data_IF_680770716875
#
_entry.id   IF_680770716875
#
_cell.length_a   1.000
_cell.length_b   1.000
_cell.length_c   1.000
_cell.angle_alpha   90.00
_cell.angle_beta   90.00
_cell.angle_gamma   90.00
#
_symmetry.space_group_name_H-M   'P 1'
#
loop_
_entity.id
_entity.type
_entity.pdbx_description
1 polymer ?
#
# COMPACT_ATOMS: atom_id res chain seq x y z
N UNK A 1 9.35 -8.66 28.87
CA UNK A 1 8.89 -9.41 27.73
C UNK A 1 9.54 -9.14 26.62
N UNK A 2 9.58 -10.64 25.81
CA UNK A 2 10.30 -10.81 24.86
C UNK A 2 9.01 -11.02 23.34
N UNK A 3 9.77 -9.80 22.32
CA UNK A 3 8.80 -10.18 21.26
C UNK A 3 10.17 -10.54 20.14
N UNK A 4 9.64 -12.11 19.49
CA UNK A 4 10.61 -12.41 18.17
C UNK A 4 10.34 -11.78 16.92
N UNK A 5 10.87 -11.72 15.88
CA UNK A 5 10.45 -10.92 14.57
C UNK A 5 11.51 -11.09 13.46
N UNK A 6 11.07 -10.94 12.18
CA UNK A 6 12.06 -11.43 10.91
C UNK A 6 11.99 -9.76 9.84
N UNK A 7 13.01 -9.59 9.51
CA UNK A 7 12.94 -8.61 8.55
C UNK A 7 13.47 -9.44 7.93
N UNK A 8 12.60 -9.25 5.83
CA UNK A 8 13.27 -9.79 4.65
C UNK A 8 12.97 -8.61 3.91
N UNK A 9 13.82 -9.05 2.46
CA UNK A 9 13.16 -8.49 1.50
C UNK A 9 12.01 -8.07 0.47
N UNK A 10 11.60 -7.42 0.22
CA UNK A 10 10.54 -7.54 -0.48
C UNK A 10 10.84 -7.83 -2.00
N UNK A 11 10.89 -9.01 -2.13
CA UNK A 11 11.21 -10.15 -3.03
C UNK A 11 10.62 -11.51 -3.19
N UNK A 12 10.23 -12.02 -4.49
CA UNK A 12 9.63 -13.27 -4.33
C UNK A 12 10.48 -14.33 -3.34
N UNK A 13 11.56 -13.92 -3.07
CA UNK A 13 12.25 -15.37 -2.36
C UNK A 13 12.03 -14.87 -0.90
N UNK A 14 11.54 -13.94 -0.69
CA UNK A 14 11.11 -13.61 0.97
C UNK A 14 12.98 -13.71 1.80
N UNK A 15 13.95 -13.25 0.98
CA UNK A 15 15.15 -13.43 1.54
C UNK A 15 15.32 -12.67 2.89
N UNK A 16 16.13 -13.20 3.66
CA UNK A 16 16.63 -12.70 5.15
C UNK A 16 17.41 -11.41 4.90
N UNK A 17 17.10 -9.99 5.91
CA UNK A 17 17.98 -9.10 5.63
C UNK A 17 18.99 -8.89 6.61
N UNK A 18 19.89 -9.19 6.98
CA UNK A 18 20.81 -9.01 8.03
C UNK A 18 21.21 -7.75 8.42
N UNK A 19 21.81 -7.69 9.42
CA UNK A 19 22.41 -6.01 9.79
C UNK A 19 21.51 -4.92 9.73
N UNK A 20 20.05 -4.85 10.12
CA UNK A 20 18.69 -3.78 9.58
C UNK A 20 18.68 -3.53 11.73
N UNK A 21 18.96 -2.55 11.70
CA UNK A 21 19.15 -1.59 12.93
C UNK A 21 17.22 -1.70 13.70
N UNK A 22 17.39 -1.92 14.43
CA UNK A 22 15.60 -1.99 15.20
C UNK A 22 15.96 -1.05 16.57
N UNK A 23 14.66 -0.11 16.79
CA UNK A 23 14.65 0.84 18.39
C UNK A 23 13.08 0.48 18.37
N UNK A 24 12.69 0.00 19.55
CA UNK A 24 11.44 0.39 19.74
C UNK A 24 11.66 0.79 21.46
N UNK A 25 10.12 1.84 22.08
CA UNK A 25 10.17 2.13 22.98
C UNK A 25 10.19 1.16 23.84
N UNK A 26 10.92 1.14 25.61
CA UNK A 26 11.34 0.39 26.49
C UNK A 26 11.98 -0.74 26.16
N UNK A 27 12.73 -0.90 25.38
CA UNK A 27 13.37 -2.10 24.44
C UNK A 27 14.83 -1.88 23.92
N UNK A 28 16.01 -2.19 24.63
CA UNK A 28 17.45 -2.01 23.85
C UNK A 28 17.45 -2.07 22.46
N UNK A 29 18.30 -1.61 22.25
CA UNK A 29 18.23 -1.32 20.24
C UNK A 29 18.80 -2.88 19.84
N UNK A 30 18.42 -3.35 18.70
CA UNK A 30 19.00 -4.61 18.58
C UNK A 30 18.99 -4.54 16.79
N UNK A 31 19.60 -6.08 16.88
CA UNK A 31 20.18 -6.15 15.06
C UNK A 31 19.70 -6.98 14.72
N UNK A 32 19.20 -7.65 13.37
CA UNK A 32 18.97 -8.65 12.60
C UNK A 32 20.27 -9.34 12.46
N UNK A 33 20.11 -10.79 12.43
CA UNK A 33 21.38 -11.68 12.53
C UNK A 33 21.27 -12.17 10.72
N UNK A 34 22.20 -13.23 10.43
CA UNK A 34 22.44 -13.89 9.70
C UNK A 34 20.85 -14.15 8.74
N UNK A 35 20.42 -14.48 9.39
CA UNK A 35 19.03 -15.04 8.96
C UNK A 35 18.07 -14.29 8.90
N UNK A 36 17.86 -12.77 9.11
CA UNK A 36 16.72 -11.68 9.29
C UNK A 36 16.45 -11.77 10.92
N UNK A 37 16.55 -12.33 11.64
CA UNK A 37 16.13 -12.42 13.09
C UNK A 37 16.17 -11.90 13.82
N UNK A 38 15.48 -11.06 14.68
CA UNK A 38 15.89 -9.95 15.83
C UNK A 38 14.96 -10.55 17.15
N UNK A 39 15.44 -9.79 18.26
CA UNK A 39 14.02 -10.18 19.73
C UNK A 39 14.43 -8.69 20.31
N UNK A 40 13.13 -8.11 20.09
CA UNK A 40 12.87 -6.88 21.50
C UNK A 40 13.10 -7.95 23.06
N UNK A 41 13.45 -7.20 23.88
CA UNK A 41 12.90 -7.43 25.13
C UNK A 41 12.76 -6.30 26.18
N UNK A 42 11.30 -6.19 26.40
CA UNK A 42 10.62 -5.09 26.91
C UNK A 42 10.97 -5.68 27.89
N UNK A 43 11.37 -4.32 28.84
CA UNK A 43 11.04 -3.81 30.06
C UNK A 43 9.74 -3.78 31.04
N UNK A 44 8.97 -2.89 30.78
CA UNK A 44 7.62 -2.49 30.73
C UNK A 44 6.63 -2.93 30.32
N UNK A 45 6.62 -3.55 28.76
CA UNK A 45 5.52 -4.11 27.91
C UNK A 45 5.12 -5.24 28.24
N UNK A 46 4.02 -5.63 28.55
CA UNK A 46 2.97 -6.85 28.34
C UNK A 46 2.81 -7.77 27.49
N UNK A 47 2.49 -9.50 27.18
CA UNK A 47 1.95 -9.76 25.57
C UNK A 47 0.12 -9.12 26.29
N UNK A 48 0.01 -8.81 24.59
CA UNK A 48 -1.37 -8.03 24.52
C UNK A 48 -1.62 -6.35 24.52
N UNK A 49 0.03 -5.84 24.76
CA UNK A 49 -0.20 -4.62 24.82
C UNK A 49 0.28 -4.29 23.08
N UNK A 50 -0.17 -3.39 22.59
CA UNK A 50 -0.10 -2.34 21.54
C UNK A 50 1.56 -1.70 21.80
N UNK A 51 2.12 -1.33 20.81
CA UNK A 51 3.51 -0.96 20.79
C UNK A 51 3.11 -0.23 19.75
N UNK A 52 3.78 1.35 19.86
CA UNK A 52 4.77 2.33 18.58
C UNK A 52 5.09 1.73 17.42
N UNK A 53 4.77 1.96 16.28
CA UNK A 53 6.17 1.40 15.23
C UNK A 53 7.52 1.82 16.11
N UNK A 54 7.81 0.48 15.50
CA UNK A 54 9.22 0.33 16.10
C UNK A 54 9.94 1.48 14.65
N UNK A 55 11.24 1.98 15.31
CA UNK A 55 12.11 2.36 14.37
C UNK A 55 13.02 1.37 14.02
N UNK A 56 13.03 1.58 12.06
CA UNK A 56 13.64 0.45 11.24
C UNK A 56 14.54 1.00 10.37
N UNK A 57 15.99 0.64 10.47
CA UNK A 57 16.98 1.24 9.77
C UNK A 57 17.87 0.76 8.92
N UNK A 58 18.36 0.23 7.56
CA UNK A 58 19.16 0.17 6.74
C UNK A 58 19.52 0.97 6.00
N UNK A 59 20.91 1.50 5.59
CA UNK A 59 21.26 2.09 4.43
C UNK A 59 21.28 1.35 3.49
N UNK A 60 20.66 2.12 2.44
CA UNK A 60 19.90 1.78 0.76
C UNK A 60 18.59 1.21 0.97
N UNK A 61 17.97 0.86 2.39
CA UNK A 61 16.85 0.43 2.41
C UNK A 61 15.70 0.73 2.96
N UNK A 62 14.39 0.47 2.39
CA UNK A 62 13.17 1.72 2.98
C UNK A 62 12.01 0.70 3.52
N UNK A 63 11.29 1.04 4.34
CA UNK A 63 10.14 0.26 4.77
C UNK A 63 8.87 -0.09 3.88
N UNK A 64 8.37 -0.78 4.07
CA UNK A 64 7.19 -1.43 3.20
C UNK A 64 6.31 -1.19 3.89
N UNK A 65 6.18 -2.26 4.56
CA UNK A 65 5.16 -2.59 5.71
C UNK A 65 4.26 -1.67 6.64
N UNK A 66 4.79 -0.92 6.64
CA UNK A 66 4.83 0.13 7.76
C UNK A 66 3.35 0.40 8.81
N UNK A 67 2.18 0.42 7.73
CA UNK A 67 0.91 0.08 8.20
C UNK A 67 0.21 -1.23 9.31
N UNK A 68 1.55 -2.06 8.82
CA UNK A 68 1.15 -3.44 9.27
C UNK A 68 1.61 -3.52 10.80
N UNK A 69 2.90 -2.63 11.07
CA UNK A 69 4.00 -2.65 12.40
C UNK A 69 3.35 -1.38 13.14
N UNK A 70 2.70 -0.22 12.93
CA UNK A 70 1.72 0.46 13.79
C UNK A 70 0.91 -0.23 14.29
N UNK A 71 0.87 -0.19 16.20
CA UNK A 71 -0.14 -0.74 16.94
C UNK A 71 0.24 -2.29 16.66
N UNK A 72 1.27 -2.94 16.48
CA UNK A 72 1.47 -4.15 17.14
C UNK A 72 1.10 -4.94 18.01
N UNK A 73 0.72 -5.89 18.12
CA UNK A 73 -0.01 -6.37 19.42
C UNK A 73 1.42 -6.98 19.70
N UNK A 74 2.08 -7.32 21.35
CA UNK A 74 2.63 -7.85 21.31
C UNK A 74 2.48 -9.49 21.76
N UNK A 75 3.16 -10.49 21.25
CA UNK A 75 3.14 -11.71 21.10
C UNK A 75 3.99 -12.46 21.17
N UNK A 76 4.08 -13.80 22.47
CA UNK A 76 5.46 -14.30 22.36
C UNK A 76 4.61 -15.42 21.17
N UNK A 77 3.76 -15.84 20.72
CA UNK A 77 3.70 -17.13 20.03
C UNK A 77 4.21 -16.50 18.54
N UNK A 78 3.30 -14.96 18.23
CA UNK A 78 3.32 -14.96 16.84
C UNK A 78 4.62 -13.56 16.67
N UNK A 79 5.63 -14.16 15.61
CA UNK A 79 6.62 -13.11 15.19
C UNK A 79 6.19 -11.89 14.50
N UNK A 80 7.13 -10.96 15.01
CA UNK A 80 6.96 -9.16 14.10
C UNK A 80 7.87 -9.48 12.99
N UNK A 81 6.60 -9.56 11.63
CA UNK A 81 7.32 -9.42 10.74
C UNK A 81 7.38 -8.19 9.66
N UNK A 82 9.12 -7.44 9.16
CA UNK A 82 9.08 -6.60 8.61
C UNK A 82 9.96 -6.66 7.48
N UNK A 83 9.03 -5.72 6.61
CA UNK A 83 9.56 -6.30 5.23
C UNK A 83 10.36 -4.81 4.88
N UNK A 84 11.49 -4.67 3.80
CA UNK A 84 12.20 -3.46 3.65
C UNK A 84 12.15 -3.99 1.80
N UNK A 85 12.06 -2.58 1.37
CA UNK A 85 12.61 -2.68 -0.01
C UNK A 85 14.06 -2.16 -0.22
N UNK A 86 14.80 -2.08 -1.70
CA UNK A 86 15.92 -1.35 -2.02
C UNK A 86 15.52 0.22 -1.95
N UNK A 87 16.10 1.17 -1.40
CA UNK A 87 15.66 2.51 -1.53
C UNK A 87 15.18 3.11 -3.08
N UNK A 88 13.74 3.60 -2.69
CA UNK A 88 13.41 4.42 -4.23
C UNK A 88 12.19 2.93 -4.99
N UNK A 89 12.34 1.66 -4.42
CA UNK A 89 11.69 0.70 -4.90
C UNK A 89 9.99 1.39 -5.24
N UNK A 90 9.56 1.52 -3.78
CA UNK A 90 8.10 2.36 -3.68
C UNK A 90 7.83 3.10 -4.38
N UNK A 91 8.75 4.62 -4.19
CA UNK A 91 8.37 5.59 -5.61
C UNK A 91 8.32 5.37 -6.62
N UNK A 92 9.29 4.30 -7.27
CA UNK A 92 8.92 3.99 -8.69
C UNK A 92 7.74 3.02 -8.90
N UNK A 93 7.61 2.16 -8.43
CA UNK A 93 6.32 1.53 -8.40
C UNK A 93 4.89 2.23 -8.04
N UNK A 94 5.05 3.27 -7.42
CA UNK A 94 4.28 4.17 -6.77
C UNK A 94 3.74 5.37 -8.76
N UNK A 95 4.81 5.71 -9.09
CA UNK A 95 4.88 6.01 -10.12
C UNK A 95 4.61 5.53 -11.25
N UNK A 96 5.15 4.37 -11.59
CA UNK A 96 4.47 3.29 -12.24
C UNK A 96 3.25 3.57 -12.49
N UNK A 97 2.25 2.67 -11.65
CA UNK A 97 0.71 2.79 -11.19
C UNK A 97 0.36 4.03 -10.95
N UNK A 98 0.34 5.40 -10.79
CA UNK A 98 0.39 6.36 -10.75
C UNK A 98 0.17 6.44 -12.37
N UNK A 99 1.02 6.69 -13.61
CA UNK A 99 1.41 7.08 -14.52
C UNK A 99 0.12 6.12 -15.26
N UNK A 100 -0.09 4.85 -15.50
CA UNK A 100 -0.59 3.93 -15.74
C UNK A 100 -2.20 4.31 -15.65
N UNK A 101 -2.81 4.66 -14.39
CA UNK A 101 -4.28 5.15 -13.71
C UNK A 101 -4.31 6.77 -14.56
N UNK A 102 -3.46 7.29 -14.47
CA UNK A 102 -3.72 9.33 -15.14
C UNK A 102 -3.53 8.85 -17.07
N UNK A 103 -3.04 7.50 -17.16
CA UNK A 103 -3.00 7.44 -18.76
C UNK A 103 -4.20 6.65 -19.35
N UNK A 104 -5.25 5.70 -18.61
CA UNK A 104 -5.83 5.89 -18.71
C UNK A 104 -7.52 6.66 -18.35
N UNK A 105 -7.24 7.46 -17.48
CA UNK A 105 -8.34 8.38 -16.93
C UNK A 105 -8.45 9.64 -18.07
N UNK A 106 -7.33 9.89 -18.37
CA UNK A 106 -7.10 11.29 -19.24
C UNK A 106 -7.33 10.48 -20.88
N UNK A 107 -7.47 9.23 -21.53
CA UNK A 107 -8.48 8.64 -22.14
C UNK A 107 -9.60 9.10 -22.28
N UNK A 108 -10.19 8.14 -21.17
CA UNK A 108 -11.37 8.23 -21.18
C UNK A 108 -12.11 9.76 -21.08
N UNK A 109 -11.41 10.53 -19.94
CA UNK A 109 -11.46 11.92 -20.19
C UNK A 109 -11.97 12.80 -21.61
N UNK A 110 -11.11 12.81 -22.48
CA UNK A 110 -10.86 12.86 -23.63
C UNK A 110 -12.48 12.65 -25.06
N UNK A 111 -12.24 11.35 -24.38
CA UNK A 111 -13.42 10.70 -25.55
C UNK A 111 -14.86 11.03 -24.55
N UNK A 112 -15.17 11.21 -23.52
CA UNK A 112 -16.09 12.18 -23.05
C UNK A 112 -16.33 13.52 -23.24
N UNK A 113 -15.21 14.59 -23.17
CA UNK A 113 -15.15 15.52 -23.57
C UNK A 113 -15.30 15.56 -24.95
N UNK A 114 -15.04 14.86 -26.13
CA UNK A 114 -15.83 15.02 -27.55
C UNK A 114 -16.73 14.16 -28.02
N UNK A 115 -17.41 13.70 -27.10
CA UNK A 115 -18.98 12.92 -27.42
C UNK A 115 -20.11 14.49 -27.17
N UNK A 116 -19.96 15.40 -25.43
CA UNK A 116 -20.11 16.10 -25.51
C UNK A 116 -19.64 17.50 -26.09
N UNK A 117 -18.71 17.23 -26.97
CA UNK A 117 -18.83 18.60 -28.17
C UNK A 117 -19.74 17.95 -29.18
N UNK A 118 -19.59 16.92 -29.73
CA UNK A 118 -20.14 16.38 -30.55
C UNK A 118 -22.18 16.71 -30.36
N UNK A 119 -22.35 16.29 -29.31
CA UNK A 119 -23.51 16.75 -29.08
C UNK A 119 -24.29 18.25 -28.86
N UNK A 120 -23.33 18.68 -28.77
CA UNK A 120 -23.20 20.15 -28.81
C UNK A 120 -23.90 20.99 -30.45
N UNK A 121 -22.79 20.36 -31.27
CA UNK A 121 -22.10 20.51 -32.50
C UNK A 121 -24.05 20.41 -33.11
N UNK A 122 -24.21 19.04 -32.95
CA UNK A 122 -25.48 18.53 -33.08
C UNK A 122 -26.94 19.05 -32.93
N UNK A 123 -26.75 20.26 -32.21
CA UNK A 123 -28.22 20.86 -31.28
C UNK A 123 -28.77 20.07 -30.55
N UNK A 124 -27.99 18.78 -30.36
CA UNK A 124 -28.29 17.62 -28.72
C UNK A 124 -28.93 18.56 -27.67
N UNK A 125 -27.98 19.46 -27.24
CA UNK A 125 -27.92 20.00 -25.90
C UNK A 125 -27.13 21.56 -26.13
N UNK A 126 -28.16 21.95 -25.21
CA UNK A 126 -27.67 23.61 -25.08
C UNK A 126 -26.23 24.19 -24.45
N UNK A 127 -26.08 25.38 -24.94
CA UNK A 127 -24.92 26.17 -24.47
C UNK A 127 -24.86 25.79 -22.56
N UNK A 128 -26.12 25.85 -22.28
CA UNK A 128 -26.00 25.71 -20.63
C UNK A 128 -25.65 23.99 -20.06
N UNK A 129 -25.95 23.27 -20.81
CA UNK A 129 -25.91 21.59 -20.37
C UNK A 129 -24.38 21.66 -20.76
N UNK A 130 -23.66 21.71 -22.02
CA UNK A 130 -22.57 21.75 -22.49
C UNK A 130 -21.28 22.14 -21.41
N UNK A 131 -21.78 23.66 -20.97
CA UNK A 131 -20.97 24.15 -19.68
C UNK A 131 -20.63 23.19 -18.48
N UNK A 132 -22.11 22.92 -18.23
CA UNK A 132 -22.55 21.84 -16.69
C UNK A 132 -21.88 20.82 -16.87
N UNK A 133 -21.78 19.88 -18.14
CA UNK A 133 -21.41 18.63 -18.10
C UNK A 133 -19.37 18.91 -18.49
N UNK A 134 -19.03 20.08 -18.96
CA UNK A 134 -17.91 19.89 -18.55
C UNK A 134 -17.63 20.56 -17.08
N UNK A 135 -17.79 21.23 -16.59
CA UNK A 135 -17.37 21.52 -15.06
C UNK A 135 -17.72 20.52 -14.08
N UNK A 136 -18.86 19.65 -14.42
CA UNK A 136 -18.94 18.05 -13.67
C UNK A 136 -17.58 17.33 -13.86
N UNK A 137 -17.18 17.43 -14.99
CA UNK A 137 -15.81 16.57 -16.00
C UNK A 137 -14.48 17.08 -15.28
N UNK A 138 -14.62 18.46 -14.94
CA UNK A 138 -13.05 19.45 -14.12
C UNK A 138 -13.24 18.70 -12.48
N UNK A 139 -14.56 18.40 -12.00
CA UNK A 139 -14.39 18.50 -10.86
C UNK A 139 -14.45 16.60 -10.62
N UNK A 140 -14.59 16.12 -11.29
CA UNK A 140 -14.45 14.16 -11.30
C UNK A 140 -13.09 14.46 -11.72
N UNK A 141 -12.28 14.69 -12.58
CA UNK A 141 -10.77 15.12 -12.78
C UNK A 141 -9.88 15.53 -11.09
N UNK A 142 -10.42 16.61 -10.76
CA UNK A 142 -9.84 17.02 -9.57
C UNK A 142 -9.83 16.11 -8.37
N UNK A 143 -11.06 14.92 -7.85
CA UNK A 143 -11.32 14.19 -7.03
C UNK A 143 -10.57 13.00 -7.69
N UNK A 144 -10.34 12.18 -9.01
CA UNK A 144 -9.48 11.41 -9.43
C UNK A 144 -8.02 11.49 -9.26
N UNK A 145 -7.03 12.67 -9.11
CA UNK A 145 -6.12 12.95 -9.06
C UNK A 145 -5.82 12.80 -7.60
N UNK A 146 -6.67 13.46 -6.52
CA UNK A 146 -6.37 13.22 -5.08
C UNK A 146 -6.64 11.66 -4.81
N UNK A 147 -7.40 11.09 -5.31
CA UNK A 147 -7.45 9.72 -4.91
C UNK A 147 -6.05 8.95 -5.65
N UNK A 148 -5.97 9.12 -6.83
CA UNK A 148 -4.71 8.33 -7.34
C UNK A 148 -3.52 8.54 -6.67
N UNK A 149 -3.17 9.75 -5.97
CA UNK A 149 -1.69 9.59 -5.57
C UNK A 149 -1.67 8.81 -4.24
N UNK A 150 -3.00 8.75 -3.32
CA UNK A 150 -3.53 8.26 -1.99
C UNK A 150 -3.05 6.27 -2.29
N UNK A 151 -3.75 6.13 -3.35
CA UNK A 151 -3.89 4.95 -3.48
C UNK A 151 -2.91 4.16 -4.74
N UNK A 152 -1.84 4.69 -5.51
CA UNK A 152 -0.54 4.39 -5.92
C UNK A 152 0.40 4.36 -5.19
N UNK A 153 0.53 4.54 -3.82
CA UNK A 153 1.58 4.45 -2.97
C UNK A 153 0.56 2.85 -2.05
N UNK A 154 -0.75 2.58 -2.16
CA UNK A 154 -1.08 1.60 -1.61
C UNK A 154 -0.37 0.69 -2.25
N UNK A 155 -0.98 0.52 -3.41
CA UNK A 155 -0.97 -0.31 -4.72
C UNK A 155 1.18 -0.80 -5.08
N UNK A 156 1.97 0.47 -4.40
CA UNK A 156 3.01 -0.25 -4.98
C UNK A 156 3.47 -0.72 -3.66
N UNK A 157 2.74 -0.95 -2.24
CA UNK A 157 3.21 -1.83 -1.11
C UNK A 157 2.89 -3.18 -1.51
N UNK A 158 1.86 -4.10 -2.65
CA UNK A 158 1.75 -5.07 -2.47
C UNK A 158 2.96 -5.64 -3.20
N UNK A 159 3.46 -6.64 -2.42
CA UNK A 159 4.41 -7.15 -3.16
C UNK A 159 3.92 -8.40 -4.84
N UNK A 160 4.30 -8.32 -5.78
CA UNK A 160 3.69 -8.77 -7.16
C UNK A 160 3.70 -10.14 -7.10
N UNK A 161 5.62 -10.73 -6.19
CA UNK A 161 5.71 -12.02 -6.23
C UNK A 161 5.41 -12.88 -4.97
N UNK A 162 4.52 -12.05 -4.18
CA UNK A 162 3.91 -12.76 -2.71
C UNK A 162 2.46 -12.55 -2.61
N UNK A 163 1.89 -12.19 -3.71
CA UNK A 163 0.36 -11.69 -3.79
C UNK A 163 -0.67 -12.56 -3.45
N UNK A 164 -1.84 -12.22 -3.07
CA UNK A 164 -3.08 -13.13 -2.52
C UNK A 164 -3.97 -12.73 -3.80
N UNK A 165 -4.82 -13.76 -4.23
CA UNK A 165 -5.49 -13.43 -5.07
C UNK A 165 -6.48 -12.11 -5.14
N UNK A 166 -6.56 -11.88 -4.53
CA UNK A 166 -7.32 -10.06 -3.92
C UNK A 166 -6.45 -8.90 -4.66
N UNK A 167 -5.02 -9.27 -3.73
CA UNK A 167 -3.96 -8.43 -4.09
C UNK A 167 -3.67 -8.82 -5.47
N UNK A 168 -3.82 -9.69 -6.38
CA UNK A 168 -3.94 -9.54 -7.30
C UNK A 168 -4.74 -8.99 -8.60
N UNK A 169 -6.14 -9.18 -7.85
CA UNK A 169 -7.06 -8.86 -8.89
C UNK A 169 -7.12 -6.69 -8.74
N UNK A 170 -7.04 -6.81 -7.97
CA UNK A 170 -6.67 -4.97 -7.21
C UNK A 170 -5.41 -4.72 -8.43
N UNK A 171 -4.25 -5.09 -8.58
CA UNK A 171 -2.73 -4.95 -9.54
C UNK A 171 -3.63 -5.03 -10.69
N UNK A 172 -4.65 -6.28 -11.42
CA UNK A 172 -5.20 -6.61 -12.52
C UNK A 172 -5.49 -5.36 -12.75
N UNK A 173 -6.93 -4.65 -12.08
CA UNK A 173 -8.00 -3.99 -12.19
C UNK A 173 -7.08 -2.48 -12.77
N UNK A 174 -6.03 -2.24 -11.73
CA UNK A 174 -5.34 -1.06 -11.91
C UNK A 174 -4.70 -0.97 -13.38
N UNK A 175 -3.59 -1.86 -13.68
CA UNK A 175 -3.12 -2.22 -15.21
C UNK A 175 -4.55 -2.26 -15.90
N UNK A 176 -5.51 -2.56 -16.11
CA UNK A 176 -6.53 -2.48 -16.78
C UNK A 176 -7.42 -1.22 -16.70
N UNK A 177 -6.90 0.08 -16.26
CA UNK A 177 -7.52 1.53 -15.73
C UNK A 177 -8.83 1.25 -15.10
N UNK A 178 -9.02 0.44 -14.62
CA UNK A 178 -9.99 0.49 -13.65
C UNK A 178 -10.14 1.01 -12.36
N UNK A 179 -9.58 1.89 -11.91
CA UNK A 179 -9.13 2.45 -10.56
C UNK A 179 -10.12 1.95 -9.94
N UNK A 180 -11.38 2.69 -10.05
CA UNK A 180 -12.37 2.95 -9.35
C UNK A 180 -13.14 1.57 -8.62
N UNK A 181 -12.87 0.24 -9.73
CA UNK A 181 -12.87 -0.78 -8.85
C UNK A 181 -11.48 -1.72 -7.84
N UNK A 182 -10.69 -0.95 -9.19
CA UNK A 182 -9.65 -1.69 -8.04
C UNK A 182 -9.48 -0.86 -6.51
N UNK A 183 -10.36 0.80 -5.81
CA UNK A 183 -10.16 0.79 -4.80
C UNK A 183 -11.14 0.23 -4.35
N UNK A 184 -12.24 0.16 -4.70
CA UNK A 184 -13.40 -0.58 -4.37
C UNK A 184 -13.23 -1.80 -3.68
N UNK A 185 -12.58 -2.80 -4.33
CA UNK A 185 -11.64 -4.07 -4.03
C UNK A 185 -11.12 -4.06 -2.88
N UNK A 186 -9.71 -3.17 -2.99
CA UNK A 186 -8.80 -2.97 -1.65
C UNK A 186 -9.09 -2.82 -0.52
N UNK A 187 -10.44 -1.75 -1.18
CA UNK A 187 -11.12 -1.58 0.71
C UNK A 187 -11.93 -2.45 1.29
N UNK A 188 -12.85 -2.99 0.69
CA UNK A 188 -13.57 -4.12 0.84
C UNK A 188 -12.96 -5.33 1.28
N UNK A 189 -11.78 -5.91 0.94
CA UNK A 189 -10.78 -6.40 0.91
C UNK A 189 -10.43 -6.62 2.28
N UNK A 190 -10.32 -5.13 3.01
CA UNK A 190 -9.70 -5.48 4.10
C UNK A 190 -7.95 -6.16 4.52
N UNK A 191 -7.59 -5.34 3.04
CA UNK A 191 -6.13 -6.37 2.93
C UNK A 191 -5.18 -5.89 4.03
N UNK A 192 -4.92 -4.33 4.52
CA UNK A 192 -4.73 -4.78 5.81
C UNK A 192 -4.93 -5.24 6.94
N UNK A 193 -6.72 -5.22 7.20
CA UNK A 193 -7.47 -6.18 8.42
C UNK A 193 -7.06 -7.88 8.10
N UNK A 194 -7.11 -8.31 6.87
CA UNK A 194 -6.61 -9.50 6.84
C UNK A 194 -5.12 -9.43 6.78
N UNK A 195 -4.07 -8.66 6.79
CA UNK A 195 -2.87 -9.06 6.70
C UNK A 195 -2.55 -9.02 8.77
N UNK A 196 -3.32 -8.15 8.78
CA UNK A 196 -3.42 -8.24 10.78
C UNK A 196 -4.21 -9.57 11.03
N UNK A 197 -5.42 -10.00 10.42
CA UNK A 197 -6.26 -11.33 10.84
C UNK A 197 -5.40 -12.68 10.55
N UNK A 198 -4.86 -12.71 9.66
CA UNK A 198 -3.91 -13.73 9.23
C UNK A 198 -2.71 -14.11 9.97
N UNK A 199 -1.89 -13.20 10.82
CA UNK A 199 -1.19 -13.02 11.41
C UNK A 199 -1.53 -13.48 12.79
N UNK A 200 -3.05 -13.51 12.87
CA UNK A 200 -3.59 -13.91 13.91
C UNK A 200 -4.38 -15.18 14.03
N UNK A 201 -4.49 -15.82 13.01
CA UNK A 201 -5.25 -17.54 12.98
C UNK A 201 -4.13 -18.53 13.10
N UNK A 202 -2.55 -17.68 12.26
CA UNK A 202 -1.44 -19.00 12.32
C UNK A 202 -1.29 -19.30 13.80
N UNK A 203 -1.91 -19.04 14.60
CA UNK A 203 -1.54 -18.45 16.07
C UNK A 203 -2.97 -19.61 17.38
N UNK A 204 -4.08 -20.39 16.73
CA UNK A 204 -4.48 -21.51 17.35
C UNK A 204 -3.94 -22.89 17.25
#
# INVERSE_FOLDING_TARGET
>A
MSQKGTVQIFNSNKSPLPGVQLTATDAPATDTDANGNFQFNFSKQKPGMAIASPNVYKKGYELVNKDMINGWILSKKRPLSIVMAPEGTIEESKNKYYSISVAHFSKKQEKAIEEVNQLYIAQKISLQERSDRLKAMAEESRSFMNQIDQYAEKFARINPDDINAIEKQVLELVNAGKLSEAIELYNKSGIITQAREKLSQKTK
#
